data_IF_045222410775
#
_entry.id   IF_045222410775
#
_cell.length_a   1.000
_cell.length_b   1.000
_cell.length_c   1.000
_cell.angle_alpha   90.00
_cell.angle_beta   90.00
_cell.angle_gamma   90.00
#
_symmetry.space_group_name_H-M   'P 1'
#
loop_
_entity.id
_entity.type
_entity.pdbx_description
1 polymer ?
2 non-polymer ?
3 water ?
#
# COMPACT_ATOMS: atom_id res chain seq x y z
N UNK A 24 0.20 4.89 -13.70
CA UNK A 24 -0.83 5.57 -12.92
C UNK A 24 -0.37 6.94 -12.40
N UNK A 25 -1.31 7.87 -12.32
CA UNK A 25 -1.04 9.24 -11.94
C UNK A 25 -1.31 9.47 -10.46
N UNK A 26 -0.27 9.78 -9.70
CA UNK A 26 -0.32 9.81 -8.25
C UNK A 26 0.68 10.79 -7.63
N UNK A 27 0.17 11.60 -6.71
CA UNK A 27 1.02 12.47 -5.92
C UNK A 27 1.79 11.68 -4.87
N UNK A 28 3.11 11.74 -5.00
CA UNK A 28 3.98 10.89 -4.24
C UNK A 28 3.97 11.32 -2.77
N UNK A 29 3.55 12.55 -2.53
CA UNK A 29 3.42 13.04 -1.14
C UNK A 29 2.29 12.34 -0.40
N UNK A 30 1.27 11.92 -1.12
CA UNK A 30 0.18 11.17 -0.53
C UNK A 30 0.68 9.80 -0.06
N UNK A 31 1.60 9.20 -0.81
CA UNK A 31 2.19 7.93 -0.45
C UNK A 31 3.01 8.09 0.82
N UNK A 32 3.80 9.16 0.87
CA UNK A 32 4.60 9.50 2.06
C UNK A 32 3.75 9.68 3.33
N UNK A 33 2.75 10.55 3.25
CA UNK A 33 1.84 10.81 4.35
C UNK A 33 1.15 9.56 4.86
N UNK A 34 0.57 8.80 3.92
CA UNK A 34 -0.19 7.61 4.28
C UNK A 34 0.71 6.67 5.05
N UNK A 35 1.98 6.64 4.64
CA UNK A 35 2.98 5.80 5.26
C UNK A 35 3.33 6.32 6.66
N UNK A 36 3.54 7.62 6.77
CA UNK A 36 3.91 8.19 8.07
C UNK A 36 2.74 8.12 9.04
N UNK A 37 1.56 8.35 8.51
CA UNK A 37 0.35 8.31 9.31
C UNK A 37 0.15 6.92 9.91
N UNK A 38 0.36 5.88 9.11
CA UNK A 38 0.21 4.52 9.61
C UNK A 38 1.29 4.14 10.60
N UNK A 39 2.53 4.53 10.31
CA UNK A 39 3.63 4.18 11.20
C UNK A 39 3.58 4.95 12.54
N UNK A 40 3.19 6.22 12.49
CA UNK A 40 3.29 7.08 13.67
C UNK A 40 1.92 7.48 14.22
N UNK A 41 0.90 6.74 13.79
CA UNK A 41 -0.45 6.88 14.32
C UNK A 41 -0.52 7.18 15.83
N UNK A 42 0.13 6.35 16.64
CA UNK A 42 0.09 6.50 18.10
C UNK A 42 0.63 7.83 18.64
N UNK A 43 1.68 8.35 18.03
CA UNK A 43 2.31 9.57 18.51
C UNK A 43 1.62 10.84 17.99
N UNK A 44 0.55 10.66 17.22
CA UNK A 44 -0.24 11.76 16.68
C UNK A 44 -1.47 12.05 17.52
N UNK A 45 -1.77 11.14 18.44
CA UNK A 45 -2.82 11.32 19.44
C UNK A 45 -4.17 11.78 18.86
N UNK A 46 -4.72 10.97 17.96
CA UNK A 46 -6.05 11.20 17.40
C UNK A 46 -7.18 10.75 18.32
N UNK A 47 -8.23 11.55 18.40
CA UNK A 47 -9.39 11.22 19.22
C UNK A 47 -10.09 10.02 18.65
N UNK A 48 -10.32 10.02 17.34
CA UNK A 48 -10.87 8.88 16.64
C UNK A 48 -9.93 8.44 15.52
N UNK A 49 -9.84 7.14 15.29
CA UNK A 49 -8.91 6.64 14.29
C UNK A 49 -9.62 6.00 13.09
N UNK A 50 -10.93 6.22 12.96
CA UNK A 50 -11.70 5.66 11.85
C UNK A 50 -11.18 6.24 10.53
N UNK A 51 -11.58 5.62 9.42
CA UNK A 51 -11.07 6.04 8.12
C UNK A 51 -11.45 7.45 7.81
N UNK A 52 -12.66 7.86 8.20
CA UNK A 52 -13.08 9.24 7.97
C UNK A 52 -12.07 10.21 8.56
N UNK A 53 -11.88 10.10 9.87
CA UNK A 53 -10.98 11.03 10.55
C UNK A 53 -9.57 10.98 9.97
N UNK A 54 -9.13 9.78 9.60
CA UNK A 54 -7.82 9.65 9.00
C UNK A 54 -7.75 10.42 7.68
N UNK A 55 -8.73 10.19 6.80
CA UNK A 55 -8.79 10.93 5.53
C UNK A 55 -8.77 12.43 5.72
N UNK A 56 -9.48 12.91 6.75
CA UNK A 56 -9.48 14.34 7.05
C UNK A 56 -8.07 14.86 7.40
N UNK A 57 -7.33 14.13 8.22
CA UNK A 57 -5.97 14.50 8.56
C UNK A 57 -5.09 14.58 7.30
N UNK A 58 -5.11 13.51 6.52
CA UNK A 58 -4.40 13.47 5.23
C UNK A 58 -4.66 14.66 4.31
N UNK A 59 -5.94 15.01 4.17
CA UNK A 59 -6.36 16.06 3.26
C UNK A 59 -5.87 17.45 3.72
N UNK A 60 -5.95 17.69 5.02
CA UNK A 60 -5.47 18.94 5.58
C UNK A 60 -3.99 19.08 5.33
N UNK A 61 -3.30 17.95 5.36
CA UNK A 61 -1.85 17.93 5.38
C UNK A 61 -1.33 18.00 3.97
N UNK A 62 -1.93 17.18 3.10
CA UNK A 62 -1.60 17.22 1.67
C UNK A 62 -1.90 18.57 1.04
N UNK A 63 -2.89 19.30 1.56
CA UNK A 63 -3.13 20.66 1.04
C UNK A 63 -2.13 21.67 1.55
N UNK A 64 -1.16 21.23 2.33
CA UNK A 64 -0.17 22.12 2.95
C UNK A 64 1.24 21.82 2.46
N UNK A 65 1.41 20.73 1.71
CA UNK A 65 2.68 20.46 1.07
C UNK A 65 2.51 20.58 -0.46
N UNK A 66 3.59 20.93 -1.15
CA UNK A 66 3.54 21.09 -2.60
C UNK A 66 3.41 19.73 -3.28
N UNK A 67 2.49 19.63 -4.26
CA UNK A 67 2.21 18.36 -4.96
C UNK A 67 3.42 17.86 -5.70
N UNK A 68 3.55 16.55 -5.75
CA UNK A 68 4.73 15.92 -6.32
C UNK A 68 4.26 14.76 -7.17
N UNK A 69 3.49 15.07 -8.20
CA UNK A 69 2.87 14.02 -9.00
C UNK A 69 3.86 13.37 -9.90
N UNK A 70 3.75 12.05 -10.01
CA UNK A 70 4.62 11.28 -10.89
C UNK A 70 3.82 10.21 -11.62
N UNK A 71 4.49 9.54 -12.54
CA UNK A 71 3.80 8.60 -13.39
C UNK A 71 4.52 7.27 -13.37
N UNK A 72 5.69 7.23 -12.75
CA UNK A 72 6.47 6.01 -12.69
C UNK A 72 6.64 5.52 -11.24
N UNK A 73 6.14 4.31 -10.96
CA UNK A 73 6.13 3.73 -9.61
C UNK A 73 7.53 3.63 -9.08
N UNK A 74 8.47 3.43 -9.98
CA UNK A 74 9.87 3.38 -9.62
C UNK A 74 10.32 4.75 -9.08
N UNK A 75 9.65 5.80 -9.52
CA UNK A 75 10.05 7.15 -9.16
C UNK A 75 9.51 7.51 -7.79
N UNK A 76 8.35 6.94 -7.44
CA UNK A 76 7.78 7.10 -6.11
C UNK A 76 8.60 6.36 -5.08
N UNK A 77 9.19 5.25 -5.51
CA UNK A 77 10.07 4.46 -4.68
C UNK A 77 11.29 5.28 -4.27
N UNK A 78 11.85 6.00 -5.23
CA UNK A 78 12.95 6.91 -4.98
C UNK A 78 12.58 8.04 -4.00
N UNK A 79 11.39 8.60 -4.13
CA UNK A 79 10.93 9.68 -3.26
C UNK A 79 10.70 9.20 -1.84
N UNK A 80 9.91 8.14 -1.70
CA UNK A 80 9.65 7.49 -0.42
C UNK A 80 10.94 7.09 0.29
N UNK A 81 11.96 6.69 -0.48
CA UNK A 81 13.22 6.28 0.13
C UNK A 81 14.02 7.48 0.62
N UNK A 82 13.84 8.62 -0.02
CA UNK A 82 14.59 9.82 0.34
C UNK A 82 14.14 10.34 1.71
N UNK A 83 12.89 10.06 2.05
CA UNK A 83 12.35 10.46 3.32
C UNK A 83 12.48 9.30 4.33
N UNK A 84 13.75 8.98 4.65
CA UNK A 84 14.14 8.02 5.69
C UNK A 84 13.66 8.43 7.09
N UNK A 85 13.74 7.50 8.04
CA UNK A 85 13.46 7.77 9.46
C UNK A 85 14.32 8.92 10.00
N UNK A 86 15.57 8.97 9.55
CA UNK A 86 16.42 10.11 9.90
C UNK A 86 16.15 11.20 8.88
N UNK A 87 16.60 12.41 9.15
CA UNK A 87 16.34 13.55 8.26
C UNK A 87 14.84 13.75 7.98
N UNK A 88 14.49 13.92 6.71
CA UNK A 88 13.28 14.64 6.26
C UNK A 88 11.89 14.41 6.89
N UNK A 89 11.61 13.22 7.42
CA UNK A 89 10.22 12.89 7.78
C UNK A 89 9.60 13.76 8.88
N UNK A 90 10.42 14.39 9.70
CA UNK A 90 9.90 15.07 10.88
C UNK A 90 8.98 16.26 10.52
N UNK A 91 9.43 17.15 9.65
CA UNK A 91 8.58 18.21 9.10
C UNK A 91 7.21 17.73 8.67
N UNK A 92 7.14 16.55 8.07
CA UNK A 92 5.85 15.95 7.68
C UNK A 92 5.03 15.43 8.87
N UNK A 93 5.69 14.76 9.82
CA UNK A 93 5.06 14.29 11.03
C UNK A 93 4.45 15.48 11.80
N UNK A 94 5.14 16.63 11.79
CA UNK A 94 4.62 17.82 12.44
C UNK A 94 3.30 18.31 11.79
N UNK A 95 3.23 18.30 10.46
CA UNK A 95 2.01 18.73 9.80
C UNK A 95 0.87 17.77 10.10
N UNK A 96 1.16 16.47 10.13
CA UNK A 96 0.16 15.46 10.43
C UNK A 96 -0.41 15.64 11.84
N UNK A 97 0.50 15.80 12.80
CA UNK A 97 0.16 16.00 14.21
C UNK A 97 -0.74 17.21 14.33
N UNK A 98 -0.33 18.28 13.67
CA UNK A 98 -1.08 19.53 13.66
C UNK A 98 -2.49 19.29 13.10
N UNK A 99 -2.56 18.61 11.95
CA UNK A 99 -3.85 18.27 11.34
C UNK A 99 -4.68 17.35 12.23
N UNK A 100 -4.01 16.36 12.85
CA UNK A 100 -4.63 15.47 13.81
C UNK A 100 -5.32 16.22 14.95
N UNK A 101 -4.68 17.28 15.45
CA UNK A 101 -5.29 18.12 16.47
C UNK A 101 -6.62 18.70 15.97
N UNK A 102 -6.60 19.27 14.78
CA UNK A 102 -7.79 19.90 14.22
C UNK A 102 -8.96 18.91 14.06
N UNK A 103 -8.66 17.73 13.58
CA UNK A 103 -9.71 16.75 13.36
C UNK A 103 -10.20 16.17 14.71
N UNK A 104 -9.31 16.15 15.67
CA UNK A 104 -9.65 15.64 16.98
C UNK A 104 -10.71 16.53 17.62
N UNK A 105 -10.58 17.83 17.43
CA UNK A 105 -11.47 18.77 18.05
C UNK A 105 -12.72 19.04 17.19
N UNK A 106 -12.52 19.07 15.88
CA UNK A 106 -13.59 19.37 14.95
C UNK A 106 -13.77 18.27 13.91
N UNK A 107 -14.37 17.13 14.32
CA UNK A 107 -14.61 16.00 13.42
C UNK A 107 -15.79 16.17 12.47
N UNK A 108 -15.66 15.65 11.24
CA UNK A 108 -16.73 15.74 10.26
C UNK A 108 -17.94 14.93 10.71
N UNK A 109 -19.11 15.28 10.17
CA UNK A 109 -20.36 14.63 10.53
C UNK A 109 -20.42 13.19 10.02
N UNK A 110 -19.47 12.82 9.17
CA UNK A 110 -19.46 11.47 8.61
C UNK A 110 -18.70 10.50 9.51
N UNK A 111 -18.12 11.03 10.58
CA UNK A 111 -17.39 10.20 11.54
C UNK A 111 -18.34 9.35 12.37
N UNK A 112 -17.79 8.50 13.25
CA UNK A 112 -18.61 7.66 14.11
C UNK A 112 -19.41 8.50 15.12
N UNK A 113 -20.67 8.15 15.33
CA UNK A 113 -21.52 8.93 16.21
C UNK A 113 -22.36 8.06 17.11
N UNK A 114 -22.26 8.33 18.42
CA UNK A 114 -22.96 7.58 19.45
C UNK A 114 -22.63 6.09 19.32
N UNK B 24 -6.52 -24.23 3.85
CA UNK B 24 -7.54 -23.50 4.59
C UNK B 24 -6.85 -22.49 5.52
N UNK B 25 -5.61 -22.17 5.20
CA UNK B 25 -4.86 -21.15 5.91
C UNK B 25 -3.94 -20.40 4.95
N UNK B 26 -4.18 -19.12 4.74
CA UNK B 26 -3.28 -18.37 3.85
C UNK B 26 -3.26 -16.87 4.17
N UNK B 27 -2.14 -16.24 3.86
CA UNK B 27 -2.03 -14.82 4.01
C UNK B 27 -2.70 -14.12 2.82
N UNK B 28 -3.77 -13.39 3.08
CA UNK B 28 -4.52 -12.79 1.98
C UNK B 28 -3.70 -11.73 1.26
N UNK B 29 -2.75 -11.12 1.97
CA UNK B 29 -1.82 -10.17 1.35
C UNK B 29 -1.08 -10.80 0.19
N UNK B 30 -0.63 -12.04 0.38
CA UNK B 30 -0.01 -12.85 -0.66
C UNK B 30 -0.85 -12.88 -1.92
N UNK B 31 -2.15 -13.08 -1.74
CA UNK B 31 -3.06 -13.11 -2.85
C UNK B 31 -3.14 -11.77 -3.56
N UNK B 32 -3.13 -10.68 -2.79
CA UNK B 32 -3.30 -9.36 -3.38
C UNK B 32 -2.01 -8.97 -4.13
N UNK B 33 -0.87 -9.25 -3.54
CA UNK B 33 0.40 -8.98 -4.18
C UNK B 33 0.61 -9.73 -5.51
N UNK B 34 0.13 -10.96 -5.58
CA UNK B 34 0.31 -11.74 -6.78
C UNK B 34 -0.50 -11.14 -7.91
N UNK B 35 -1.71 -10.69 -7.59
CA UNK B 35 -2.61 -10.20 -8.60
C UNK B 35 -2.11 -8.85 -9.07
N UNK B 36 -1.71 -8.02 -8.12
CA UNK B 36 -1.17 -6.72 -8.46
C UNK B 36 0.08 -6.86 -9.34
N UNK B 37 0.95 -7.80 -9.00
CA UNK B 37 2.17 -8.00 -9.77
C UNK B 37 1.88 -8.41 -11.23
N UNK B 38 0.94 -9.33 -11.39
CA UNK B 38 0.65 -9.86 -12.70
C UNK B 38 -0.03 -8.81 -13.57
N UNK B 39 -0.77 -7.92 -12.92
CA UNK B 39 -1.50 -6.87 -13.62
C UNK B 39 -0.62 -5.67 -13.98
N UNK B 40 0.34 -5.33 -13.12
CA UNK B 40 1.17 -4.14 -13.33
C UNK B 40 2.65 -4.46 -13.58
N UNK B 41 2.95 -5.70 -13.95
CA UNK B 41 4.33 -6.10 -14.19
C UNK B 41 5.08 -5.29 -15.23
N UNK B 42 4.37 -4.73 -16.21
CA UNK B 42 5.01 -3.95 -17.26
C UNK B 42 5.42 -2.58 -16.75
N UNK B 43 4.71 -2.12 -15.72
CA UNK B 43 4.94 -0.79 -15.17
C UNK B 43 5.98 -0.81 -14.06
N UNK B 44 6.42 -2.01 -13.70
CA UNK B 44 7.32 -2.20 -12.56
C UNK B 44 8.77 -2.24 -12.96
N UNK B 45 9.02 -2.30 -14.26
CA UNK B 45 10.38 -2.33 -14.79
C UNK B 45 11.23 -3.45 -14.18
N UNK B 46 10.85 -4.71 -14.42
CA UNK B 46 11.64 -5.86 -14.01
C UNK B 46 12.60 -6.27 -15.11
N UNK B 47 13.90 -6.31 -14.82
CA UNK B 47 14.89 -6.71 -15.81
C UNK B 47 14.58 -8.11 -16.33
N UNK B 48 14.21 -8.98 -15.41
CA UNK B 48 13.79 -10.33 -15.75
C UNK B 48 12.43 -10.62 -15.13
N UNK B 49 11.59 -11.35 -15.86
CA UNK B 49 10.26 -11.64 -15.37
C UNK B 49 10.00 -13.14 -15.30
N UNK B 50 11.04 -13.91 -15.07
CA UNK B 50 10.88 -15.36 -14.88
C UNK B 50 10.22 -15.63 -13.54
N UNK B 51 9.82 -16.87 -13.31
CA UNK B 51 9.12 -17.22 -12.10
C UNK B 51 9.97 -16.94 -10.87
N UNK B 52 11.26 -17.25 -10.96
CA UNK B 52 12.14 -17.06 -9.80
C UNK B 52 12.21 -15.59 -9.40
N UNK B 53 12.40 -14.73 -10.39
CA UNK B 53 12.45 -13.30 -10.11
C UNK B 53 11.14 -12.79 -9.53
N UNK B 54 10.02 -13.34 -10.01
CA UNK B 54 8.72 -12.97 -9.49
C UNK B 54 8.63 -13.32 -8.01
N UNK B 55 9.06 -14.52 -7.65
CA UNK B 55 8.95 -14.94 -6.28
C UNK B 55 9.77 -14.06 -5.37
N UNK B 56 11.03 -13.83 -5.75
CA UNK B 56 11.91 -12.95 -4.99
C UNK B 56 11.24 -11.60 -4.74
N UNK B 57 10.54 -11.06 -5.76
CA UNK B 57 9.89 -9.77 -5.62
C UNK B 57 8.78 -9.83 -4.58
N UNK B 58 7.95 -10.86 -4.67
CA UNK B 58 6.89 -11.13 -3.69
C UNK B 58 7.43 -11.33 -2.28
N UNK B 59 8.46 -12.17 -2.17
CA UNK B 59 9.18 -12.34 -0.91
C UNK B 59 9.53 -10.99 -0.25
N UNK B 60 10.20 -10.14 -1.02
CA UNK B 60 10.64 -8.87 -0.48
C UNK B 60 9.47 -7.97 -0.12
N UNK B 61 8.34 -8.17 -0.80
CA UNK B 61 7.20 -7.28 -0.63
C UNK B 61 6.30 -7.77 0.48
N UNK B 62 6.13 -9.07 0.57
CA UNK B 62 5.33 -9.62 1.62
C UNK B 62 6.01 -9.42 2.96
N UNK B 63 7.33 -9.22 2.97
CA UNK B 63 8.01 -8.92 4.23
C UNK B 63 7.92 -7.45 4.64
N UNK B 64 7.37 -6.60 3.78
CA UNK B 64 7.18 -5.21 4.14
C UNK B 64 5.70 -4.84 4.46
N UNK B 65 4.80 -5.81 4.49
CA UNK B 65 3.42 -5.46 4.85
C UNK B 65 2.95 -6.43 5.89
N UNK B 66 2.11 -5.97 6.80
CA UNK B 66 1.70 -6.81 7.91
C UNK B 66 0.85 -7.96 7.38
N UNK B 67 1.12 -9.18 7.86
CA UNK B 67 0.35 -10.39 7.45
C UNK B 67 -1.13 -10.29 7.77
N UNK B 68 -1.96 -10.81 6.89
CA UNK B 68 -3.37 -10.96 7.22
C UNK B 68 -3.81 -12.39 6.90
N UNK B 69 -3.47 -13.31 7.80
CA UNK B 69 -3.87 -14.70 7.62
C UNK B 69 -5.34 -14.84 7.92
N UNK B 70 -6.00 -15.68 7.14
CA UNK B 70 -7.42 -15.93 7.26
C UNK B 70 -7.64 -17.43 7.04
N UNK B 71 -8.83 -17.92 7.38
CA UNK B 71 -9.09 -19.36 7.26
C UNK B 71 -10.28 -19.68 6.35
N UNK B 72 -10.81 -18.68 5.68
CA UNK B 72 -11.97 -18.83 4.82
C UNK B 72 -11.79 -17.98 3.57
N UNK B 73 -11.78 -18.62 2.40
CA UNK B 73 -11.59 -17.92 1.12
C UNK B 73 -12.48 -16.68 1.02
N UNK B 74 -13.64 -16.71 1.68
CA UNK B 74 -14.55 -15.56 1.69
C UNK B 74 -13.87 -14.34 2.32
N UNK B 75 -13.12 -14.57 3.39
CA UNK B 75 -12.44 -13.49 4.06
C UNK B 75 -11.41 -12.81 3.16
N UNK B 76 -10.80 -13.54 2.24
CA UNK B 76 -9.84 -12.95 1.29
C UNK B 76 -10.46 -11.86 0.41
N UNK B 77 -11.71 -12.08 0.00
CA UNK B 77 -12.45 -11.12 -0.82
C UNK B 77 -12.74 -9.85 -0.03
N UNK B 78 -13.06 -10.03 1.24
CA UNK B 78 -13.28 -8.92 2.15
C UNK B 78 -12.04 -8.06 2.30
N UNK B 79 -10.90 -8.71 2.57
CA UNK B 79 -9.61 -8.06 2.70
C UNK B 79 -9.21 -7.29 1.44
N UNK B 80 -9.44 -7.94 0.30
CA UNK B 80 -9.04 -7.41 -0.99
C UNK B 80 -9.75 -6.09 -1.28
N UNK B 81 -11.05 -6.08 -1.02
CA UNK B 81 -11.86 -4.89 -1.23
C UNK B 81 -11.64 -3.88 -0.10
N UNK B 82 -11.22 -4.36 1.06
CA UNK B 82 -10.91 -3.47 2.16
C UNK B 82 -9.73 -2.61 1.79
N UNK B 83 -8.76 -3.22 1.12
CA UNK B 83 -7.59 -2.50 0.66
C UNK B 83 -7.96 -1.50 -0.44
N UNK B 84 -9.02 -1.80 -1.18
CA UNK B 84 -9.47 -0.90 -2.23
C UNK B 84 -10.20 0.32 -1.64
N UNK B 85 -11.05 0.08 -0.64
CA UNK B 85 -11.81 1.16 0.00
C UNK B 85 -10.90 2.12 0.76
N UNK B 86 -9.86 1.57 1.39
CA UNK B 86 -8.91 2.40 2.14
C UNK B 86 -7.80 2.97 1.25
N UNK B 87 -7.89 2.71 -0.05
CA UNK B 87 -6.90 3.14 -1.04
C UNK B 87 -5.46 2.71 -0.68
N UNK B 88 -5.28 1.39 -0.55
CA UNK B 88 -4.00 0.80 -0.18
C UNK B 88 -3.26 0.18 -1.37
N UNK B 89 -3.95 0.08 -2.50
CA UNK B 89 -3.40 -0.56 -3.70
C UNK B 89 -2.19 0.17 -4.27
N UNK B 90 -2.25 1.49 -4.31
CA UNK B 90 -1.14 2.26 -4.83
C UNK B 90 0.12 2.09 -3.98
N UNK B 91 -0.03 2.14 -2.66
CA UNK B 91 1.10 1.99 -1.76
C UNK B 91 1.75 0.62 -1.89
N UNK B 92 0.93 -0.37 -2.17
CA UNK B 92 1.37 -1.72 -2.36
C UNK B 92 2.12 -1.91 -3.69
N UNK B 93 1.64 -1.28 -4.77
CA UNK B 93 2.38 -1.31 -6.01
C UNK B 93 3.76 -0.69 -5.83
N UNK B 94 3.84 0.35 -5.00
CA UNK B 94 5.10 1.08 -4.80
C UNK B 94 6.10 0.17 -4.06
N UNK B 95 5.57 -0.68 -3.19
CA UNK B 95 6.40 -1.68 -2.53
C UNK B 95 6.89 -2.74 -3.53
N UNK B 96 5.97 -3.21 -4.38
CA UNK B 96 6.34 -4.06 -5.52
C UNK B 96 7.44 -3.44 -6.40
N UNK B 97 7.29 -2.17 -6.76
CA UNK B 97 8.31 -1.44 -7.50
C UNK B 97 9.69 -1.44 -6.79
N UNK B 98 9.68 -1.22 -5.50
CA UNK B 98 10.93 -1.21 -4.74
C UNK B 98 11.62 -2.55 -4.90
N UNK B 99 10.85 -3.60 -4.68
CA UNK B 99 11.41 -4.93 -4.65
C UNK B 99 11.88 -5.35 -6.06
N UNK B 100 11.09 -5.04 -7.09
CA UNK B 100 11.51 -5.22 -8.48
C UNK B 100 12.89 -4.60 -8.71
N UNK B 101 13.06 -3.35 -8.30
CA UNK B 101 14.35 -2.68 -8.40
C UNK B 101 15.48 -3.42 -7.69
N UNK B 102 15.18 -4.03 -6.54
CA UNK B 102 16.25 -4.77 -5.85
C UNK B 102 16.56 -6.04 -6.61
N UNK B 103 15.52 -6.71 -7.08
CA UNK B 103 15.71 -8.02 -7.72
C UNK B 103 16.34 -7.87 -9.10
N UNK B 104 15.91 -6.87 -9.88
CA UNK B 104 16.56 -6.57 -11.16
C UNK B 104 18.04 -6.27 -10.99
N UNK B 105 18.39 -5.57 -9.91
CA UNK B 105 19.78 -5.15 -9.70
C UNK B 105 20.63 -6.30 -9.21
N UNK B 106 20.09 -7.07 -8.27
CA UNK B 106 20.79 -8.24 -7.76
C UNK B 106 19.92 -9.48 -7.91
N UNK B 107 19.91 -10.07 -9.12
CA UNK B 107 19.18 -11.30 -9.44
C UNK B 107 19.72 -12.48 -8.65
N UNK B 108 18.86 -13.42 -8.29
CA UNK B 108 19.33 -14.65 -7.65
C UNK B 108 19.96 -15.55 -8.70
N UNK B 109 20.81 -16.48 -8.27
CA UNK B 109 21.54 -17.34 -9.18
C UNK B 109 20.64 -18.32 -9.95
N UNK B 110 19.43 -18.55 -9.44
CA UNK B 110 18.49 -19.47 -10.08
C UNK B 110 17.66 -18.76 -11.13
N UNK B 111 18.09 -17.56 -11.50
CA UNK B 111 17.41 -16.77 -12.53
C UNK B 111 17.68 -17.34 -13.92
N UNK B 112 17.42 -16.53 -14.96
CA UNK B 112 17.65 -16.99 -16.32
C UNK B 112 19.14 -17.03 -16.62
N UNK B 113 19.72 -18.18 -16.31
CA UNK B 113 21.13 -18.45 -16.55
C UNK B 113 21.35 -19.00 -17.94
N UNK B 114 21.87 -18.14 -18.83
CA UNK B 114 22.14 -18.49 -20.22
C UNK B 114 20.90 -19.06 -20.92
N UNK C 24 -13.03 9.20 -1.15
CA UNK C 24 -12.76 9.42 0.28
C UNK C 24 -11.51 10.28 0.44
N UNK C 25 -10.64 10.24 -0.54
CA UNK C 25 -9.45 11.09 -0.52
C UNK C 25 -8.95 11.38 -1.95
N UNK C 26 -9.38 12.50 -2.49
CA UNK C 26 -8.95 12.92 -3.81
C UNK C 26 -8.61 14.42 -3.86
N UNK C 27 -7.59 14.73 -4.65
CA UNK C 27 -7.27 16.09 -5.00
C UNK C 27 -8.26 16.51 -6.04
N UNK C 28 -9.09 17.50 -5.73
CA UNK C 28 -10.11 17.89 -6.68
C UNK C 28 -9.47 18.47 -7.95
N UNK C 29 -8.30 19.10 -7.84
CA UNK C 29 -7.61 19.66 -9.03
C UNK C 29 -7.39 18.59 -10.08
N UNK C 30 -7.13 17.38 -9.60
CA UNK C 30 -6.98 16.22 -10.47
C UNK C 30 -8.24 15.97 -11.33
N UNK C 31 -9.41 16.17 -10.75
CA UNK C 31 -10.68 15.97 -11.45
C UNK C 31 -10.89 17.07 -12.48
N UNK C 32 -10.46 18.29 -12.12
CA UNK C 32 -10.53 19.43 -13.04
C UNK C 32 -9.55 19.28 -14.22
N UNK C 33 -8.28 18.99 -13.95
CA UNK C 33 -7.31 18.89 -15.03
C UNK C 33 -7.67 17.78 -16.04
N UNK C 34 -8.27 16.69 -15.58
CA UNK C 34 -8.58 15.59 -16.48
C UNK C 34 -9.72 15.97 -17.42
N UNK C 35 -10.71 16.65 -16.85
CA UNK C 35 -11.84 17.12 -17.60
C UNK C 35 -11.47 18.22 -18.60
N UNK C 36 -10.49 19.04 -18.25
CA UNK C 36 -10.07 20.11 -19.14
C UNK C 36 -9.16 19.54 -20.22
N UNK C 37 -8.36 18.55 -19.88
CA UNK C 37 -7.46 17.96 -20.85
C UNK C 37 -8.24 17.24 -21.96
N UNK C 38 -9.25 16.47 -21.59
CA UNK C 38 -10.03 15.73 -22.57
C UNK C 38 -11.13 16.61 -23.14
N UNK C 39 -10.81 17.88 -23.31
CA UNK C 39 -11.72 18.85 -23.92
C UNK C 39 -10.89 19.80 -24.77
N UNK C 40 -9.59 19.70 -24.61
CA UNK C 40 -8.67 20.61 -25.24
C UNK C 40 -7.47 19.86 -25.77
N UNK C 41 -7.46 18.55 -25.56
CA UNK C 41 -6.32 17.75 -25.98
C UNK C 41 -6.05 17.89 -27.46
N UNK C 42 -7.12 17.98 -28.24
CA UNK C 42 -6.98 18.08 -29.68
C UNK C 42 -6.74 19.50 -30.12
N UNK C 43 -6.35 20.35 -29.19
CA UNK C 43 -6.07 21.72 -29.54
C UNK C 43 -4.70 22.11 -29.01
N UNK C 44 -4.07 21.19 -28.29
CA UNK C 44 -2.81 21.51 -27.63
C UNK C 44 -1.59 21.17 -28.48
N UNK C 45 -1.85 20.60 -29.65
CA UNK C 45 -0.82 20.25 -30.61
C UNK C 45 0.19 19.29 -30.01
N UNK C 46 -0.32 18.32 -29.26
CA UNK C 46 0.53 17.37 -28.57
C UNK C 46 1.20 16.43 -29.54
N UNK C 47 2.45 16.06 -29.27
CA UNK C 47 3.16 15.14 -30.16
C UNK C 47 2.51 13.75 -30.11
N UNK C 48 2.47 13.14 -28.93
CA UNK C 48 1.81 11.86 -28.74
C UNK C 48 0.59 12.03 -27.84
N UNK C 49 -0.45 11.24 -28.07
CA UNK C 49 -1.68 11.38 -27.33
C UNK C 49 -2.04 10.10 -26.61
N UNK C 50 -1.06 9.23 -26.40
CA UNK C 50 -1.29 7.99 -25.66
C UNK C 50 -1.50 8.31 -24.18
N UNK C 51 -2.03 7.34 -23.45
CA UNK C 51 -2.33 7.55 -22.04
C UNK C 51 -1.09 7.92 -21.23
N UNK C 52 0.06 7.34 -21.59
CA UNK C 52 1.30 7.66 -20.87
C UNK C 52 1.62 9.16 -20.95
N UNK C 53 1.65 9.71 -22.15
CA UNK C 53 1.95 11.13 -22.33
C UNK C 53 0.86 12.01 -21.73
N UNK C 54 -0.38 11.56 -21.77
CA UNK C 54 -1.48 12.28 -21.12
C UNK C 54 -1.23 12.39 -19.62
N UNK C 55 -0.73 11.31 -19.01
CA UNK C 55 -0.45 11.31 -17.58
C UNK C 55 0.67 12.27 -17.26
N UNK C 56 1.62 12.38 -18.18
CA UNK C 56 2.75 13.28 -17.97
C UNK C 56 2.26 14.72 -17.94
N UNK C 57 1.38 15.04 -18.89
CA UNK C 57 0.76 16.35 -19.00
C UNK C 57 0.01 16.74 -17.72
N UNK C 58 -0.88 15.84 -17.30
CA UNK C 58 -1.64 16.02 -16.08
C UNK C 58 -0.72 16.17 -14.89
N UNK C 59 0.37 15.41 -14.87
CA UNK C 59 1.24 15.43 -13.67
C UNK C 59 1.97 16.77 -13.57
N UNK C 60 2.52 17.22 -14.69
CA UNK C 60 3.22 18.49 -14.73
C UNK C 60 2.25 19.60 -14.40
N UNK C 61 1.04 19.49 -14.91
CA UNK C 61 0.04 20.51 -14.63
C UNK C 61 -0.36 20.48 -13.15
N UNK C 62 -0.72 19.31 -12.65
CA UNK C 62 -1.09 19.19 -11.24
C UNK C 62 0.00 19.71 -10.35
N UNK C 63 1.24 19.62 -10.79
CA UNK C 63 2.31 20.10 -9.91
C UNK C 63 2.48 21.60 -9.87
N UNK C 64 1.75 22.34 -10.71
CA UNK C 64 1.91 23.78 -10.77
C UNK C 64 0.70 24.50 -10.20
N UNK C 65 -0.26 23.75 -9.69
CA UNK C 65 -1.43 24.35 -9.08
C UNK C 65 -1.52 23.87 -7.67
N UNK C 66 -2.17 24.64 -6.81
CA UNK C 66 -2.27 24.27 -5.41
C UNK C 66 -3.24 23.12 -5.25
N UNK C 67 -2.86 22.10 -4.45
CA UNK C 67 -3.70 20.95 -4.16
C UNK C 67 -4.97 21.35 -3.42
N UNK C 68 -6.02 20.60 -3.68
CA UNK C 68 -7.30 20.89 -3.09
C UNK C 68 -7.96 19.60 -2.63
N UNK C 69 -7.32 18.91 -1.69
CA UNK C 69 -7.78 17.59 -1.32
C UNK C 69 -9.12 17.64 -0.62
N UNK C 70 -10.00 16.71 -0.98
CA UNK C 70 -11.32 16.59 -0.38
C UNK C 70 -11.55 15.15 0.14
N UNK C 71 -12.61 14.96 0.93
CA UNK C 71 -12.92 13.62 1.50
C UNK C 71 -14.36 13.19 1.27
N UNK C 72 -15.22 14.16 0.95
CA UNK C 72 -16.61 13.87 0.66
C UNK C 72 -16.82 13.67 -0.83
N UNK C 73 -17.77 12.82 -1.20
CA UNK C 73 -18.04 12.60 -2.60
C UNK C 73 -18.90 13.72 -3.17
N UNK C 74 -19.57 14.46 -2.28
CA UNK C 74 -20.44 15.54 -2.72
C UNK C 74 -19.68 16.74 -3.31
N UNK C 75 -18.39 16.88 -2.99
CA UNK C 75 -17.64 17.99 -3.57
C UNK C 75 -17.15 17.70 -4.95
N UNK C 76 -16.60 16.51 -5.17
CA UNK C 76 -16.03 16.19 -6.48
C UNK C 76 -17.05 16.17 -7.63
N UNK C 77 -18.31 15.91 -7.31
CA UNK C 77 -19.39 15.95 -8.29
C UNK C 77 -19.70 17.36 -8.78
N UNK C 78 -19.86 18.29 -7.85
CA UNK C 78 -20.16 19.67 -8.20
C UNK C 78 -18.92 20.43 -8.67
N UNK C 79 -17.75 19.93 -8.28
CA UNK C 79 -16.48 20.52 -8.70
C UNK C 79 -16.36 20.44 -10.23
N UNK C 80 -16.91 19.38 -10.81
CA UNK C 80 -16.87 19.17 -12.25
C UNK C 80 -17.79 20.13 -12.99
N UNK C 81 -18.70 20.76 -12.24
CA UNK C 81 -19.69 21.67 -12.80
C UNK C 81 -19.22 23.13 -12.71
N UNK C 82 -18.57 23.47 -11.61
CA UNK C 82 -18.07 24.82 -11.42
C UNK C 82 -16.73 25.01 -12.11
N UNK C 83 -16.24 23.96 -12.75
CA UNK C 83 -15.05 24.09 -13.59
C UNK C 83 -15.51 24.36 -15.02
N UNK C 84 -16.78 24.07 -15.31
CA UNK C 84 -17.38 24.35 -16.60
C UNK C 84 -17.44 25.86 -16.80
N UNK C 85 -17.54 26.58 -15.69
CA UNK C 85 -17.37 28.02 -15.72
C UNK C 85 -15.95 28.34 -16.19
N UNK C 86 -15.75 29.54 -16.73
CA UNK C 86 -14.48 29.86 -17.37
C UNK C 86 -13.63 30.84 -16.57
N UNK C 87 -12.71 31.51 -17.26
CA UNK C 87 -11.72 32.42 -16.66
C UNK C 87 -10.73 31.70 -15.78
N UNK C 88 -11.22 30.93 -14.80
CA UNK C 88 -10.35 30.15 -13.93
C UNK C 88 -9.69 29.03 -14.72
N UNK C 89 -10.49 28.37 -15.55
CA UNK C 89 -10.00 27.26 -16.33
C UNK C 89 -9.08 27.75 -17.43
N UNK C 90 -9.29 28.99 -17.85
CA UNK C 90 -8.40 29.67 -18.78
C UNK C 90 -6.97 29.67 -18.25
N UNK C 91 -6.80 30.08 -17.00
CA UNK C 91 -5.50 30.01 -16.33
C UNK C 91 -4.97 28.57 -16.31
N UNK C 92 -5.89 27.62 -16.16
CA UNK C 92 -5.50 26.22 -16.15
C UNK C 92 -5.24 25.63 -17.55
N UNK C 93 -5.99 26.10 -18.55
CA UNK C 93 -5.75 25.73 -19.94
C UNK C 93 -4.31 26.08 -20.33
N UNK C 94 -3.91 27.31 -20.05
CA UNK C 94 -2.53 27.74 -20.26
C UNK C 94 -1.57 26.70 -19.71
N UNK C 95 -1.78 26.33 -18.44
CA UNK C 95 -0.97 25.33 -17.79
C UNK C 95 -0.92 24.01 -18.58
N UNK C 96 -2.10 23.48 -18.90
CA UNK C 96 -2.20 22.35 -19.81
C UNK C 96 -1.30 22.52 -21.02
N UNK C 97 -1.49 23.60 -21.76
CA UNK C 97 -0.68 23.89 -22.94
C UNK C 97 0.82 23.94 -22.64
N UNK C 98 1.19 24.60 -21.56
CA UNK C 98 2.61 24.65 -21.23
C UNK C 98 3.13 23.28 -20.84
N UNK C 99 2.27 22.43 -20.29
CA UNK C 99 2.70 21.09 -19.89
C UNK C 99 2.81 20.23 -21.13
N UNK C 100 1.86 20.45 -22.03
CA UNK C 100 1.80 19.77 -23.31
C UNK C 100 3.06 19.98 -24.17
N UNK C 101 3.60 21.19 -24.11
CA UNK C 101 4.78 21.47 -24.91
C UNK C 101 5.99 20.69 -24.35
N UNK C 102 6.12 20.63 -23.03
CA UNK C 102 7.26 19.94 -22.42
C UNK C 102 7.24 18.44 -22.69
N UNK C 103 6.10 17.80 -22.41
CA UNK C 103 5.89 16.39 -22.71
C UNK C 103 6.13 16.07 -24.18
N UNK C 104 5.62 16.91 -25.07
CA UNK C 104 5.83 16.72 -26.50
C UNK C 104 7.32 16.80 -26.83
N UNK C 105 7.98 17.81 -26.29
CA UNK C 105 9.40 18.04 -26.57
C UNK C 105 10.28 16.94 -25.97
N UNK C 106 9.84 16.37 -24.86
CA UNK C 106 10.63 15.35 -24.18
C UNK C 106 9.75 14.22 -23.63
N UNK C 107 9.27 13.35 -24.53
CA UNK C 107 8.38 12.24 -24.17
C UNK C 107 9.05 11.24 -23.23
N UNK C 108 8.25 10.65 -22.34
CA UNK C 108 8.77 9.62 -21.45
C UNK C 108 9.06 8.37 -22.26
N UNK C 109 10.02 7.58 -21.80
CA UNK C 109 10.40 6.37 -22.50
C UNK C 109 9.47 5.20 -22.18
N UNK C 110 8.31 5.52 -21.61
CA UNK C 110 7.28 4.52 -21.33
C UNK C 110 6.18 4.60 -22.38
N UNK C 111 6.25 5.63 -23.22
CA UNK C 111 5.32 5.82 -24.32
C UNK C 111 5.46 4.91 -25.53
N UNK C 112 6.53 5.11 -26.28
CA UNK C 112 6.79 4.33 -27.50
C UNK C 112 8.28 4.25 -27.80
N UNK D 24 7.33 -22.37 -3.90
CA UNK D 24 8.73 -22.03 -3.70
C UNK D 24 8.80 -20.71 -2.94
N UNK D 25 7.61 -20.13 -2.74
CA UNK D 25 7.40 -18.96 -1.91
C UNK D 25 6.67 -19.34 -0.63
N UNK D 26 7.32 -19.18 0.52
CA UNK D 26 6.70 -19.59 1.76
C UNK D 26 7.15 -18.71 2.91
N UNK D 27 6.22 -18.43 3.82
CA UNK D 27 6.55 -17.74 5.07
C UNK D 27 7.18 -18.73 6.07
N UNK D 28 8.41 -18.46 6.48
CA UNK D 28 9.17 -19.43 7.28
C UNK D 28 8.58 -19.54 8.68
N UNK D 29 8.00 -18.43 9.13
CA UNK D 29 7.20 -18.40 10.35
C UNK D 29 6.02 -19.37 10.30
N UNK D 30 5.45 -19.56 9.11
CA UNK D 30 4.32 -20.47 9.00
C UNK D 30 4.78 -21.88 9.27
N UNK D 31 6.02 -22.18 8.93
CA UNK D 31 6.56 -23.53 9.13
C UNK D 31 6.80 -23.80 10.60
N UNK D 32 7.40 -22.83 11.27
CA UNK D 32 7.74 -22.98 12.66
C UNK D 32 6.48 -23.08 13.52
N UNK D 33 5.48 -22.24 13.25
CA UNK D 33 4.24 -22.32 14.03
C UNK D 33 3.54 -23.65 13.86
N UNK D 34 3.40 -24.15 12.63
CA UNK D 34 2.75 -25.45 12.44
C UNK D 34 3.52 -26.51 13.21
N UNK D 35 4.84 -26.44 13.12
CA UNK D 35 5.69 -27.39 13.81
C UNK D 35 5.55 -27.27 15.32
N UNK D 36 5.57 -26.06 15.86
CA UNK D 36 5.45 -25.91 17.29
C UNK D 36 4.06 -26.28 17.77
N UNK D 37 3.08 -26.12 16.89
CA UNK D 37 1.70 -26.42 17.27
C UNK D 37 1.48 -27.90 17.53
N UNK D 38 1.97 -28.74 16.63
CA UNK D 38 1.79 -30.19 16.75
C UNK D 38 2.64 -30.76 17.86
N UNK D 39 3.72 -30.07 18.20
CA UNK D 39 4.58 -30.52 19.28
C UNK D 39 4.21 -29.91 20.63
N UNK D 40 3.14 -29.13 20.70
CA UNK D 40 2.67 -28.68 22.00
C UNK D 40 1.14 -28.71 22.12
N UNK D 41 0.45 -29.23 21.11
CA UNK D 41 -1.01 -29.14 21.10
C UNK D 41 -1.64 -29.83 22.29
N UNK D 42 -1.00 -30.90 22.74
CA UNK D 42 -1.51 -31.67 23.86
C UNK D 42 -1.30 -30.91 25.18
N UNK D 43 -0.65 -29.75 25.11
CA UNK D 43 -0.40 -28.97 26.32
C UNK D 43 -1.02 -27.58 26.27
N UNK D 44 -1.65 -27.23 25.15
CA UNK D 44 -2.23 -25.91 25.00
C UNK D 44 -3.62 -25.83 25.61
N UNK D 45 -4.09 -26.94 26.15
CA UNK D 45 -5.41 -27.02 26.73
C UNK D 45 -6.49 -26.44 25.83
N UNK D 46 -6.41 -26.73 24.54
CA UNK D 46 -7.40 -26.18 23.62
C UNK D 46 -8.76 -26.78 23.87
N UNK D 47 -9.78 -25.94 23.83
CA UNK D 47 -11.15 -26.38 24.04
C UNK D 47 -11.60 -27.34 22.92
N UNK D 48 -11.39 -26.95 21.68
CA UNK D 48 -11.60 -27.85 20.56
C UNK D 48 -10.30 -28.03 19.78
N UNK D 49 -10.12 -29.20 19.20
CA UNK D 49 -8.84 -29.52 18.56
C UNK D 49 -9.03 -29.84 17.07
N UNK D 50 -10.18 -29.44 16.52
CA UNK D 50 -10.45 -29.68 15.10
C UNK D 50 -9.54 -28.82 14.23
N UNK D 51 -9.46 -29.16 12.94
CA UNK D 51 -8.60 -28.44 12.00
C UNK D 51 -9.00 -26.97 11.89
N UNK D 52 -10.30 -26.70 12.03
CA UNK D 52 -10.78 -25.32 11.98
C UNK D 52 -10.10 -24.49 13.07
N UNK D 53 -10.24 -24.93 14.31
CA UNK D 53 -9.70 -24.22 15.46
C UNK D 53 -8.18 -24.11 15.39
N UNK D 54 -7.51 -25.15 14.90
CA UNK D 54 -6.07 -25.10 14.73
C UNK D 54 -5.67 -24.00 13.74
N UNK D 55 -6.29 -24.02 12.56
CA UNK D 55 -6.09 -23.00 11.57
C UNK D 55 -6.41 -21.62 12.15
N UNK D 56 -7.42 -21.57 13.02
CA UNK D 56 -7.77 -20.32 13.68
C UNK D 56 -6.66 -19.87 14.62
N UNK D 57 -6.11 -20.81 15.40
CA UNK D 57 -4.99 -20.53 16.30
C UNK D 57 -3.75 -20.10 15.51
N UNK D 58 -3.45 -20.83 14.44
CA UNK D 58 -2.30 -20.49 13.59
C UNK D 58 -2.41 -19.06 13.02
N UNK D 59 -3.55 -18.73 12.44
CA UNK D 59 -3.74 -17.43 11.79
C UNK D 59 -3.59 -16.27 12.77
N UNK D 60 -4.23 -16.36 13.93
CA UNK D 60 -4.01 -15.40 15.00
C UNK D 60 -2.52 -15.29 15.33
N UNK D 61 -1.87 -16.43 15.49
CA UNK D 61 -0.45 -16.41 15.81
C UNK D 61 0.35 -15.74 14.70
N UNK D 62 0.11 -16.19 13.48
CA UNK D 62 0.83 -15.66 12.33
C UNK D 62 0.60 -14.18 12.12
N UNK D 63 -0.59 -13.69 12.46
CA UNK D 63 -0.86 -12.27 12.31
C UNK D 63 -0.16 -11.42 13.34
N UNK D 64 0.47 -12.07 14.33
CA UNK D 64 1.15 -11.30 15.37
C UNK D 64 2.69 -11.36 15.23
N UNK D 65 3.19 -12.24 14.37
CA UNK D 65 4.62 -12.28 14.12
C UNK D 65 4.94 -11.64 12.77
N UNK D 66 6.16 -11.11 12.66
CA UNK D 66 6.63 -10.47 11.44
C UNK D 66 6.98 -11.56 10.44
N UNK D 67 6.42 -11.46 9.22
CA UNK D 67 6.59 -12.49 8.20
C UNK D 67 8.04 -12.53 7.70
N UNK D 68 8.50 -13.74 7.42
CA UNK D 68 9.83 -13.95 6.87
C UNK D 68 9.72 -14.93 5.71
N UNK D 69 9.03 -14.48 4.68
CA UNK D 69 8.96 -15.15 3.39
C UNK D 69 10.35 -15.42 2.80
N UNK D 70 10.57 -16.64 2.30
CA UNK D 70 11.81 -17.02 1.63
C UNK D 70 11.50 -17.68 0.30
N UNK D 71 12.52 -17.85 -0.53
CA UNK D 71 12.31 -18.51 -1.82
C UNK D 71 13.27 -19.66 -2.02
N UNK D 72 14.16 -19.85 -1.05
CA UNK D 72 15.12 -20.94 -1.10
C UNK D 72 14.88 -21.86 0.08
N UNK D 73 14.87 -23.15 -0.20
CA UNK D 73 14.67 -24.18 0.80
C UNK D 73 15.85 -24.26 1.76
N UNK D 74 17.00 -23.74 1.34
CA UNK D 74 18.17 -23.68 2.21
C UNK D 74 17.89 -22.76 3.39
N UNK D 75 17.10 -21.72 3.13
CA UNK D 75 16.76 -20.73 4.15
C UNK D 75 15.75 -21.30 5.14
N UNK D 76 15.10 -22.39 4.77
CA UNK D 76 14.18 -23.07 5.67
C UNK D 76 14.91 -23.84 6.76
N UNK D 77 16.00 -24.52 6.39
CA UNK D 77 16.82 -25.22 7.36
C UNK D 77 17.46 -24.23 8.34
N UNK D 78 17.61 -22.99 7.90
CA UNK D 78 18.15 -21.91 8.75
C UNK D 78 17.20 -21.67 9.91
N UNK D 79 15.92 -21.66 9.61
CA UNK D 79 14.86 -21.49 10.60
C UNK D 79 14.70 -22.78 11.43
N UNK D 80 15.17 -23.90 10.88
CA UNK D 80 15.20 -25.17 11.60
C UNK D 80 16.34 -25.21 12.63
N UNK D 81 17.39 -24.45 12.36
CA UNK D 81 18.52 -24.35 13.28
C UNK D 81 18.25 -23.28 14.35
N UNK D 82 17.23 -22.47 14.11
CA UNK D 82 16.87 -21.37 15.01
C UNK D 82 15.81 -21.77 16.02
N UNK D 83 15.02 -22.79 15.68
CA UNK D 83 14.00 -23.28 16.58
C UNK D 83 14.63 -24.04 17.75
N UNK D 84 15.83 -24.55 17.53
CA UNK D 84 16.50 -25.36 18.54
C UNK D 84 17.06 -24.50 19.64
N UNK D 85 17.91 -23.54 19.28
CA UNK D 85 18.60 -22.73 20.29
C UNK D 85 17.76 -21.58 20.87
N UNK D 86 18.10 -21.19 22.10
CA UNK D 86 17.95 -19.83 22.61
C UNK D 86 16.72 -19.38 23.38
N UNK D 87 15.65 -20.17 23.50
CA UNK D 87 14.39 -19.66 24.13
C UNK D 87 13.60 -18.72 23.21
N UNK D 88 13.91 -18.79 21.92
CA UNK D 88 13.21 -18.00 20.93
C UNK D 88 11.91 -18.74 20.65
N UNK D 89 11.91 -20.04 20.96
CA UNK D 89 10.73 -20.85 20.83
C UNK D 89 9.73 -20.46 21.89
N UNK D 90 10.25 -19.95 22.99
CA UNK D 90 9.40 -19.52 24.09
C UNK D 90 8.51 -18.40 23.59
N UNK D 91 9.14 -17.39 22.98
CA UNK D 91 8.41 -16.25 22.43
C UNK D 91 7.28 -16.66 21.52
N UNK D 92 7.54 -17.69 20.73
CA UNK D 92 6.60 -18.21 19.76
C UNK D 92 5.51 -19.03 20.44
N UNK D 93 5.91 -19.74 21.49
CA UNK D 93 5.00 -20.57 22.27
C UNK D 93 4.00 -19.69 23.01
N UNK D 94 4.42 -18.48 23.37
CA UNK D 94 3.54 -17.60 24.12
C UNK D 94 2.41 -17.14 23.23
N UNK D 95 2.79 -16.72 22.04
CA UNK D 95 1.85 -16.25 21.05
C UNK D 95 0.91 -17.36 20.65
N UNK D 96 1.46 -18.55 20.39
CA UNK D 96 0.65 -19.76 20.22
C UNK D 96 -0.37 -19.94 21.33
N UNK D 97 0.11 -19.89 22.58
CA UNK D 97 -0.72 -20.03 23.76
C UNK D 97 -1.75 -18.93 23.85
N UNK D 98 -1.30 -17.70 23.77
CA UNK D 98 -2.20 -16.56 23.80
C UNK D 98 -3.28 -16.73 22.73
N UNK D 99 -2.87 -17.12 21.52
CA UNK D 99 -3.83 -17.27 20.43
C UNK D 99 -4.82 -18.40 20.69
N UNK D 100 -4.31 -19.52 21.19
CA UNK D 100 -5.17 -20.66 21.49
C UNK D 100 -6.20 -20.34 22.56
N UNK D 101 -5.81 -19.53 23.55
CA UNK D 101 -6.73 -19.10 24.58
C UNK D 101 -7.90 -18.30 24.02
N UNK D 102 -7.63 -17.48 23.01
CA UNK D 102 -8.71 -16.74 22.35
C UNK D 102 -9.68 -17.64 21.59
N UNK D 103 -9.13 -18.59 20.84
CA UNK D 103 -9.93 -19.49 20.02
C UNK D 103 -10.73 -20.49 20.89
N UNK D 104 -10.16 -20.85 22.03
CA UNK D 104 -10.81 -21.78 22.95
C UNK D 104 -12.06 -21.17 23.53
N UNK D 105 -11.88 -20.07 24.26
CA UNK D 105 -12.98 -19.47 25.01
C UNK D 105 -14.00 -18.84 24.08
N UNK D 106 -13.51 -18.32 22.97
CA UNK D 106 -14.37 -17.72 21.96
C UNK D 106 -14.17 -18.36 20.59
N UNK D 107 -14.84 -19.50 20.35
CA UNK D 107 -14.74 -20.25 19.09
C UNK D 107 -15.49 -19.55 17.96
N UNK D 108 -15.23 -19.97 16.72
CA UNK D 108 -15.89 -19.36 15.57
C UNK D 108 -17.27 -19.97 15.36
N UNK D 109 -17.93 -19.57 14.29
CA UNK D 109 -19.23 -20.12 13.95
C UNK D 109 -19.09 -21.48 13.26
N UNK D 110 -17.85 -21.86 12.96
CA UNK D 110 -17.57 -23.12 12.30
C UNK D 110 -17.34 -24.27 13.27
N UNK D 111 -17.27 -23.95 14.56
CA UNK D 111 -16.99 -24.94 15.58
C UNK D 111 -18.19 -25.15 16.51
X LIG E 1 -13.61 9.26 13.50
X LIG F 1 14.76 -14.07 -13.47
X LIG G 1 2.97 8.95 -25.61
X LIG H 1 -13.21 -26.73 16.72
#
# INVERSE_FOLDING_TARGET
MGSSHHHHHHSSGLVPRGSHMASMLVNSKEIVMKELLDRYMDQLHMACTCQVCQNDVLALSLNKVSPSYVTDFKKIAYTKAELVDKQKNTAMLVILAESAAVVSESPSDLCQTKQEEAFIN
MGSSHHHHHHSSGLVPRGSHMASMLVNSKEIVMKELLDRYMDQLHMACTCQVCQNDVLALSLNKVSPSYVTDFKKIAYTKAELVDKQKNTAMLVILAESAAVVSESPSDLCQTKQEEAFIN
MGSSHHHHHHSSGLVPRGSHMASMLVNSKEIVMKELLDRYMDQLHMACTCQVCQNDVLALSLNKVSPSYVTDFKKIAYTKAELVDKQKNTAMLVILAESAAVVSESPSDLCQTKQEEAFIN
MGSSHHHHHHSSGLVPRGSHMASMLVNSKEIVMKELLDRYMDQLHMACTCQVCQNDVLALSLNKVSPSYVTDFKKIAYTKAELVDKQKNTAMLVILAESAAVVSESPSDLCQTKQEEAFIN
ZN ZN
ZN ZN
ZN ZN
ZN ZN
#
